data_IF_423701952807
#
_entry.id   IF_423701952807
#
_cell.length_a   1.000
_cell.length_b   1.000
_cell.length_c   1.000
_cell.angle_alpha   90.00
_cell.angle_beta   90.00
_cell.angle_gamma   90.00
#
_symmetry.space_group_name_H-M   'P 1'
#
loop_
_entity.id
_entity.type
_entity.pdbx_description
1 polymer ?
#
# COMPACT_ATOMS: atom_id res chain seq x y z
N UNK A 1 -5.84 -2.06 -5.93
CA UNK A 1 -5.04 -1.83 -4.81
C UNK A 1 -6.63 -1.15 -3.92
N UNK A 2 -7.55 -0.02 -3.97
CA UNK A 2 -8.26 -0.14 -2.85
C UNK A 2 -8.74 -1.40 -1.90
N UNK A 3 -9.40 -2.31 -2.65
CA UNK A 3 -9.69 -3.35 -2.19
C UNK A 3 -8.89 -4.33 -1.19
N UNK A 4 -7.51 -4.30 -1.95
CA UNK A 4 -6.49 -4.85 -0.73
C UNK A 4 -6.24 -4.11 0.16
N UNK A 5 -5.83 -2.97 0.07
CA UNK A 5 -6.28 -2.22 1.04
C UNK A 5 -7.08 -2.23 2.27
N UNK A 6 -8.56 -2.10 1.84
CA UNK A 6 -9.73 -2.35 2.54
C UNK A 6 -9.53 -3.42 3.24
N UNK A 7 -9.16 -4.78 2.85
CA UNK A 7 -9.27 -6.07 3.31
C UNK A 7 -7.90 -6.42 4.24
N UNK A 8 -7.02 -5.44 3.81
CA UNK A 8 -6.06 -5.72 4.74
C UNK A 8 -5.77 -4.81 6.43
N UNK A 9 -7.00 -3.85 6.39
CA UNK A 9 -7.23 -3.01 6.95
C UNK A 9 -7.96 -3.28 8.08
N UNK A 10 -9.33 -3.96 7.35
CA UNK A 10 -10.88 -3.84 8.13
C UNK A 10 -10.64 -5.74 8.90
N UNK A 11 -10.41 -6.51 7.90
CA UNK A 11 -10.46 -7.78 8.01
C UNK A 11 -8.70 -8.67 8.81
N UNK A 12 -7.51 -7.83 8.15
CA UNK A 12 -6.62 -8.47 8.97
C UNK A 12 -5.65 -7.41 10.02
N UNK A 13 -6.58 -6.05 10.35
CA UNK A 13 -5.86 -5.41 11.19
C UNK A 13 -4.54 -4.81 10.86
N UNK A 14 -4.22 -4.75 9.66
CA UNK A 14 -2.81 -4.71 9.44
C UNK A 14 -2.88 -3.31 9.40
N UNK A 15 -1.60 -2.90 9.47
CA UNK A 15 -1.16 -1.62 9.55
C UNK A 15 -0.37 -1.23 8.26
N UNK A 16 0.04 -1.31 7.59
CA UNK A 16 1.01 -0.96 6.74
C UNK A 16 0.46 -1.98 5.18
N UNK A 17 0.25 -1.67 4.33
CA UNK A 17 0.34 -2.49 2.89
C UNK A 17 1.96 -2.63 2.28
N UNK A 18 2.55 -3.80 1.87
CA UNK A 18 3.47 -3.63 1.18
C UNK A 18 3.46 -4.50 -0.51
N UNK A 19 3.93 -3.86 -1.41
CA UNK A 19 4.32 -4.66 -2.71
C UNK A 19 5.64 -4.91 -3.24
N UNK A 20 5.78 -6.32 -3.30
CA UNK A 20 6.64 -7.67 -4.46
C UNK A 20 7.02 -6.24 -5.42
N UNK A 21 7.85 -5.43 -5.58
CA UNK A 21 7.68 -4.41 -7.06
C UNK A 21 9.31 -4.56 -7.66
N UNK A 22 8.86 -4.57 -9.01
CA UNK A 22 10.33 -4.64 -9.80
C UNK A 22 10.74 -3.75 -9.70
N UNK A 23 11.86 -3.01 -10.33
CA UNK A 23 12.90 -1.67 -9.96
C UNK A 23 12.09 -1.10 -11.20
N UNK A 24 11.64 -1.45 -11.97
CA UNK A 24 11.10 -0.29 -13.41
C UNK A 24 9.54 -0.42 -13.03
N UNK A 25 9.19 -0.57 -11.89
CA UNK A 25 7.39 -0.66 -11.68
C UNK A 25 7.28 0.29 -10.58
N UNK A 26 8.43 0.74 -9.87
CA UNK A 26 8.60 1.38 -8.52
C UNK A 26 7.58 2.93 -9.15
N UNK A 27 8.00 3.32 -9.65
CA UNK A 27 7.15 4.76 -10.22
C UNK A 27 6.09 4.97 -10.28
N UNK A 28 5.28 3.20 -10.97
CA UNK A 28 3.76 3.46 -10.92
C UNK A 28 3.08 3.69 -9.41
N UNK A 29 3.89 2.78 -8.71
CA UNK A 29 3.71 2.60 -6.87
C UNK A 29 3.65 4.21 -6.27
N UNK A 30 4.98 4.86 -6.95
CA UNK A 30 4.96 6.40 -5.73
C UNK A 30 3.83 6.97 -6.67
N UNK A 31 3.36 7.10 -7.54
CA UNK A 31 1.83 7.77 -7.96
C UNK A 31 1.26 7.18 -7.18
N UNK A 32 1.19 6.15 -6.56
CA UNK A 32 -0.30 5.98 -5.80
C UNK A 32 0.23 6.12 -4.40
N UNK A 33 1.24 6.94 -3.97
CA UNK A 33 1.27 7.29 -2.39
C UNK A 33 1.98 5.98 -1.57
N UNK A 34 3.08 5.35 -2.80
CA UNK A 34 3.69 4.30 -1.66
C UNK A 34 5.08 4.33 -1.78
N UNK A 35 5.69 4.21 -0.93
CA UNK A 35 7.48 5.04 -0.65
C UNK A 35 8.20 3.13 -0.98
N UNK A 36 9.92 3.36 -1.15
CA UNK A 36 10.77 2.73 -1.16
C UNK A 36 10.51 2.17 0.50
N UNK A 37 10.41 0.78 0.29
CA UNK A 37 10.69 0.08 1.70
C UNK A 37 11.51 -1.31 1.50
N UNK A 38 13.08 -1.17 1.99
CA UNK A 38 13.61 -2.25 1.33
C UNK A 38 13.81 -3.01 -0.03
N UNK A 39 13.46 -4.02 -0.32
CA UNK A 39 13.36 -4.57 -1.38
C UNK A 39 11.53 -3.98 -2.10
N UNK A 40 10.61 -4.06 -0.91
CA UNK A 40 9.37 -3.82 -1.63
C UNK A 40 9.43 -1.85 -1.61
N UNK A 41 7.63 -1.93 -1.98
CA UNK A 41 6.75 -0.53 -1.84
C UNK A 41 5.98 -0.81 -0.83
N UNK A 42 6.13 0.03 0.28
CA UNK A 42 4.67 0.18 1.14
C UNK A 42 4.21 1.74 1.38
N UNK A 43 2.84 1.48 1.97
CA UNK A 43 1.98 2.75 2.34
C UNK A 43 1.52 2.45 3.55
N UNK A 44 1.25 2.78 4.64
CA UNK A 44 0.48 2.67 5.73
C UNK A 44 -0.72 2.66 5.00
N UNK A 45 -1.68 1.86 6.11
CA UNK A 45 -2.93 2.17 6.60
C UNK A 45 -3.47 2.96 7.10
N UNK A 46 -4.36 3.68 6.80
CA UNK A 46 -5.55 4.97 8.40
C UNK A 46 -6.92 4.67 7.44
N UNK A 47 -7.31 4.80 8.64
CA UNK A 47 -9.35 4.87 8.70
C UNK A 47 -9.73 6.01 7.25
N UNK A 48 -8.83 6.71 6.89
CA UNK A 48 -8.74 8.33 6.23
C UNK A 48 -9.09 7.66 5.07
N UNK A 49 -7.91 6.67 4.17
CA UNK A 49 -7.72 6.08 3.09
C UNK A 49 -9.08 5.63 2.61
N UNK A 50 -10.27 5.14 3.86
CA UNK A 50 -11.73 4.53 3.52
C UNK A 50 -12.76 5.26 3.66
N UNK A 51 -12.36 6.75 4.16
CA UNK A 51 -13.24 7.47 4.25
C UNK A 51 -14.01 8.49 2.79
N UNK A 52 -14.76 7.96 2.07
CA UNK A 52 -15.07 8.61 0.72
C UNK A 52 -16.62 8.38 0.30
#
# INVERSE_FOLDING_TARGET
MEEAARIAFYEHKSEKIVVISGVGTRDYYRKLGYELDGPYMSKPLRAEDFEG
#
